data_IF_933565145518
#
_entry.id   IF_933565145518
#
_cell.length_a   1.000
_cell.length_b   1.000
_cell.length_c   1.000
_cell.angle_alpha   90.00
_cell.angle_beta   90.00
_cell.angle_gamma   90.00
#
_symmetry.space_group_name_H-M   'P 1'
#
loop_
_entity.id
_entity.type
_entity.pdbx_description
1 polymer ?
#
# COMPACT_ATOMS: atom_id res chain seq x y z
N UNK A 1 -0.46 -3.70 15.63
CA UNK A 1 -0.72 -3.16 14.43
C UNK A 1 0.92 -3.58 13.89
N UNK A 2 1.22 -3.35 12.36
CA UNK A 2 2.26 -3.55 11.32
C UNK A 2 1.92 -2.27 10.09
N UNK A 3 2.49 -1.34 10.14
CA UNK A 3 2.49 -0.64 9.07
C UNK A 3 3.78 -0.81 8.21
N UNK A 4 3.59 -0.31 6.71
CA UNK A 4 4.91 -0.54 6.16
C UNK A 4 4.24 0.24 4.70
N UNK A 5 5.62 0.65 4.18
CA UNK A 5 5.51 1.35 2.75
C UNK A 5 6.90 0.59 2.71
N UNK A 6 6.38 -0.44 1.76
CA UNK A 6 7.92 -1.03 1.32
C UNK A 6 8.23 -0.61 0.30
N UNK A 7 9.57 -1.02 -0.40
CA UNK A 7 10.36 -0.24 -1.49
C UNK A 7 9.33 -1.13 -2.83
N UNK A 8 8.68 -0.54 -3.48
CA UNK A 8 8.65 -1.22 -5.02
C UNK A 8 9.27 -0.71 -6.14
N UNK A 9 9.92 -1.99 -6.26
CA UNK A 9 10.46 -1.81 -7.39
C UNK A 9 9.60 -2.45 -9.08
N UNK A 10 9.27 -1.07 -9.40
CA UNK A 10 7.98 -1.92 -10.60
C UNK A 10 9.74 -2.96 -11.94
N UNK A 11 9.16 -3.22 -12.25
CA UNK A 11 9.82 -3.96 -13.66
C UNK A 11 9.94 -3.03 -14.82
N UNK A 12 10.80 -2.17 -14.53
CA UNK A 12 10.96 -0.60 -15.73
C UNK A 12 11.39 -1.26 -16.65
N UNK A 13 10.82 -1.62 -17.43
CA UNK A 13 10.98 -2.31 -18.71
C UNK A 13 12.02 -1.49 -19.53
N UNK A 14 13.54 -1.74 -19.47
CA UNK A 14 14.80 -1.02 -19.99
C UNK A 14 15.41 -0.53 -19.68
N UNK A 15 15.96 -0.92 -18.26
CA UNK A 15 17.34 -0.22 -18.02
C UNK A 15 18.38 -1.21 -18.13
N UNK A 16 19.62 -0.87 -19.06
CA UNK A 16 20.17 -1.55 -19.39
C UNK A 16 21.86 -2.65 -18.51
N UNK A 17 21.67 -2.17 -17.32
CA UNK A 17 22.63 -2.72 -16.38
C UNK A 17 21.99 -4.25 -16.06
N UNK A 18 22.32 -4.87 -16.16
CA UNK A 18 22.11 -6.34 -15.90
C UNK A 18 22.55 -6.02 -14.26
N UNK A 19 23.89 -5.78 -13.82
CA UNK A 19 23.97 -5.67 -12.85
C UNK A 19 22.93 -5.16 -11.03
N UNK A 20 22.36 -4.09 -11.65
CA UNK A 20 21.49 -3.51 -10.92
C UNK A 20 20.76 -3.96 -10.96
N UNK A 21 19.92 -4.89 -12.21
CA UNK A 21 18.48 -5.57 -12.27
C UNK A 21 18.96 -7.20 -10.73
N UNK A 22 19.71 -7.83 -10.89
CA UNK A 22 20.03 -8.49 -10.20
C UNK A 22 20.22 -7.82 -8.19
N UNK A 23 20.90 -7.00 -8.18
CA UNK A 23 21.27 -6.46 -7.55
C UNK A 23 19.91 -5.69 -6.55
N UNK A 24 18.72 -5.69 -7.36
CA UNK A 24 17.42 -5.08 -6.77
C UNK A 24 16.70 -6.02 -6.35
N UNK A 25 16.69 -7.33 -6.98
CA UNK A 25 15.85 -8.49 -7.00
C UNK A 25 16.12 -9.29 -5.66
N UNK A 26 18.02 -9.05 -5.80
CA UNK A 26 18.74 -9.99 -4.81
C UNK A 26 18.25 -9.08 -2.98
N UNK A 27 17.49 -7.77 -3.31
CA UNK A 27 17.27 -7.27 -1.78
C UNK A 27 15.73 -6.72 -1.90
N UNK A 28 14.93 -7.30 -2.95
CA UNK A 28 13.50 -6.81 -2.94
C UNK A 28 12.84 -8.18 -1.75
N UNK A 29 12.00 -7.82 -0.95
CA UNK A 29 11.20 -8.20 -0.63
C UNK A 29 9.99 -8.76 -1.23
N UNK A 30 9.51 -10.11 -1.26
CA UNK A 30 8.38 -10.17 -2.03
C UNK A 30 7.07 -10.12 -1.33
N UNK A 31 6.34 -9.93 -1.78
CA UNK A 31 5.14 -10.05 -1.11
C UNK A 31 4.62 -11.00 -0.45
N UNK A 32 5.08 -12.16 -0.69
CA UNK A 32 5.08 -13.33 0.27
C UNK A 32 5.92 -13.36 1.35
N UNK A 33 6.62 -13.10 1.03
CA UNK A 33 7.83 -13.11 2.29
C UNK A 33 7.36 -11.94 2.90
N UNK A 34 6.51 -10.72 3.08
CA UNK A 34 6.34 -9.60 3.47
C UNK A 34 4.99 -10.27 4.35
N UNK A 35 4.39 -11.10 3.95
CA UNK A 35 2.95 -11.50 4.56
C UNK A 35 3.44 -13.01 5.41
N UNK A 36 4.19 -13.83 5.26
CA UNK A 36 4.93 -14.29 6.17
C UNK A 36 5.71 -13.86 6.91
N UNK A 37 6.36 -12.54 7.36
CA UNK A 37 7.13 -11.88 8.03
C UNK A 37 6.00 -11.43 9.09
N UNK A 38 5.06 -10.25 8.74
CA UNK A 38 3.52 -10.20 9.20
C UNK A 38 2.70 -11.02 10.19
N UNK A 39 2.74 -12.15 9.39
CA UNK A 39 1.96 -13.45 9.80
C UNK A 39 2.64 -13.87 11.47
N UNK A 40 3.93 -13.50 11.57
CA UNK A 40 4.85 -13.84 13.06
C UNK A 40 4.82 -12.94 13.47
N UNK A 41 4.46 -11.64 13.56
CA UNK A 41 4.50 -10.17 14.20
C UNK A 41 2.90 -9.80 14.82
N UNK A 42 1.86 -10.40 13.97
CA UNK A 42 0.54 -9.70 14.35
C UNK A 42 -0.09 -11.33 15.27
N UNK A 43 -0.45 -10.06 16.18
CA UNK A 43 -1.59 -10.90 17.29
C UNK A 43 -2.95 -11.61 16.45
N UNK A 44 -3.86 -12.39 16.88
CA UNK A 44 -4.99 -12.80 15.86
C UNK A 44 -5.72 -11.56 15.94
N UNK A 45 -6.35 -10.81 15.34
CA UNK A 45 -6.94 -9.55 15.43
C UNK A 45 -6.64 -8.23 15.05
N UNK A 46 -5.11 -8.73 14.93
CA UNK A 46 -4.16 -7.09 14.42
C UNK A 46 -4.36 -7.03 13.16
N UNK A 47 -4.05 -5.93 12.92
CA UNK A 47 -4.37 -4.95 11.37
C UNK A 47 -2.37 -4.85 10.80
N UNK A 48 -2.83 -5.09 9.86
CA UNK A 48 -1.40 -4.94 8.50
C UNK A 48 -2.14 -4.27 8.02
N UNK A 49 -1.42 -2.58 7.85
CA UNK A 49 -1.60 -1.42 6.67
C UNK A 49 -0.18 -1.55 5.93
N UNK A 50 -0.46 -1.13 4.76
CA UNK A 50 0.12 -0.70 3.39
C UNK A 50 0.21 -0.28 2.36
N UNK A 51 0.83 0.80 2.47
CA UNK A 51 0.90 1.81 1.11
C UNK A 51 1.61 1.06 -0.32
N UNK A 52 0.30 0.78 -1.34
CA UNK A 52 1.20 0.21 -2.91
C UNK A 52 0.72 1.13 -3.97
N UNK A 53 1.70 1.13 -4.77
CA UNK A 53 1.45 1.64 -6.47
C UNK A 53 0.14 0.81 -6.31
N UNK A 54 -1.35 1.71 -7.50
CA UNK A 54 -2.33 0.48 -7.97
C UNK A 54 -1.76 -0.63 -8.44
N UNK A 55 -0.91 -0.37 -9.44
CA UNK A 55 -0.79 -1.49 -10.54
C UNK A 55 0.15 -2.73 -9.63
N UNK A 56 0.26 -2.79 -8.23
CA UNK A 56 0.96 -3.69 -7.59
C UNK A 56 -0.52 -4.58 -6.78
N UNK A 57 -1.45 -3.69 -6.33
CA UNK A 57 -2.60 -4.44 -6.26
C UNK A 57 -2.69 -5.86 -5.93
N UNK A 58 -3.37 -6.56 -7.18
CA UNK A 58 -3.27 -8.19 -8.08
C UNK A 58 -2.60 -8.69 -7.33
N UNK A 59 -1.29 -8.36 -7.15
CA UNK A 59 -0.49 -9.21 -6.62
C UNK A 59 0.08 -9.33 -5.34
N UNK A 60 -0.24 -8.18 -4.62
CA UNK A 60 -0.27 -8.09 -3.03
C UNK A 60 -1.39 -8.67 -2.33
N UNK A 61 -2.63 -8.78 -2.81
CA UNK A 61 -3.69 -9.52 -2.35
C UNK A 61 -3.51 -11.15 -2.65
N UNK A 62 -3.09 -11.30 -3.58
CA UNK A 62 -2.60 -12.86 -4.24
C UNK A 62 -2.07 -13.39 -2.89
N UNK A 63 -0.89 -12.42 -2.48
CA UNK A 63 0.15 -12.75 -1.75
C UNK A 63 -0.58 -13.35 -0.29
N UNK A 64 -1.82 -11.84 0.05
CA UNK A 64 -2.75 -11.85 0.97
C UNK A 64 -3.19 -13.26 1.24
N UNK A 65 -3.65 -13.52 0.08
CA UNK A 65 -4.84 -15.21 0.22
C UNK A 65 -3.71 -15.77 0.70
N UNK A 66 -2.74 -16.21 0.13
CA UNK A 66 -1.62 -17.55 0.59
C UNK A 66 -1.68 -17.10 1.99
N UNK A 67 -1.34 -16.29 2.58
CA UNK A 67 -1.34 -16.31 4.07
C UNK A 67 -2.09 -16.23 5.19
N UNK A 68 -3.31 -16.71 4.28
CA UNK A 68 -4.76 -16.51 5.00
C UNK A 68 -5.29 -14.98 5.70
N UNK A 69 -4.50 -13.93 4.82
CA UNK A 69 -5.02 -12.76 4.91
C UNK A 69 -5.73 -12.13 4.11
N UNK A 70 -6.81 -11.21 4.20
CA UNK A 70 -8.32 -10.64 3.70
C UNK A 70 -8.09 -8.95 3.78
N UNK A 71 -7.97 -8.31 2.73
CA UNK A 71 -8.06 -7.04 2.77
C UNK A 71 -9.51 -6.87 3.21
N UNK A 72 -9.34 -5.92 4.30
CA UNK A 72 -10.59 -5.58 5.09
C UNK A 72 -10.67 -3.59 4.72
N UNK A 73 -9.82 -2.97 3.99
CA UNK A 73 -9.84 -1.80 3.65
C UNK A 73 -9.17 -1.11 2.93
N UNK A 74 -9.78 -0.55 2.07
CA UNK A 74 -9.26 -0.06 0.33
C UNK A 74 -9.71 1.34 0.36
N UNK A 75 -8.28 2.44 0.27
CA UNK A 75 -8.73 4.07 0.16
C UNK A 75 -7.58 4.07 -1.33
N UNK A 76 -8.30 4.98 -2.04
CA UNK A 76 -7.59 4.62 -3.47
C UNK A 76 -7.21 6.12 -3.53
N UNK A 77 -5.68 6.55 -3.36
CA UNK A 77 -5.39 7.97 -3.52
C UNK A 77 -5.51 8.16 -4.83
N UNK A 78 -5.64 9.71 -5.20
CA UNK A 78 -5.62 10.43 -6.10
C UNK A 78 -5.17 11.85 -5.81
N UNK A 79 -3.99 12.19 -6.99
CA UNK A 79 -3.19 13.53 -6.77
C UNK A 79 -4.18 14.61 -6.57
N UNK A 80 -5.32 15.07 -7.78
CA UNK A 80 -6.40 15.57 -7.78
C UNK A 80 -7.59 14.89 -8.96
N UNK A 81 -8.47 14.97 -8.20
CA UNK A 81 -10.25 14.51 -8.50
C UNK A 81 -10.03 14.09 -10.15
N UNK A 82 -9.70 14.80 -10.56
CA UNK A 82 -9.82 14.65 -12.07
C UNK A 82 -9.04 13.50 -12.63
N UNK A 83 -7.66 12.74 -12.08
CA UNK A 83 -6.96 12.17 -12.67
C UNK A 83 -7.28 10.20 -11.52
N UNK A 84 -7.10 9.54 -12.12
CA UNK A 84 -7.03 8.09 -11.75
C UNK A 84 -6.20 7.92 -10.20
N UNK A 85 -6.50 7.01 -9.75
CA UNK A 85 -6.07 6.24 -8.46
C UNK A 85 -4.60 6.52 -8.59
N UNK A 86 -3.42 6.79 -7.57
CA UNK A 86 -2.10 6.06 -7.86
C UNK A 86 -1.41 5.47 -6.85
N UNK A 87 -2.16 5.54 -5.43
CA UNK A 87 -1.73 4.59 -4.71
C UNK A 87 -3.01 4.32 -4.47
N UNK A 88 -2.79 2.86 -3.07
CA UNK A 88 -3.46 1.96 -2.46
C UNK A 88 -3.39 2.11 -0.97
N UNK A 89 -3.60 2.73 0.15
CA UNK A 89 -3.56 2.57 1.49
C UNK A 89 -4.69 1.25 1.62
N UNK A 90 -3.72 0.13 2.17
CA UNK A 90 -4.48 -1.37 2.33
C UNK A 90 -4.18 -1.80 3.67
N UNK A 91 -5.34 -2.41 4.39
CA UNK A 91 -5.36 -3.17 5.66
C UNK A 91 -5.94 -4.58 5.36
N UNK A 92 -5.16 -5.06 5.83
CA UNK A 92 -5.13 -6.68 5.76
C UNK A 92 -5.34 -7.29 7.15
N UNK A 93 -6.54 -8.12 7.48
CA UNK A 93 -6.90 -9.19 8.58
C UNK A 93 -6.98 -10.10 8.30
N UNK A 94 -6.51 -11.40 9.19
CA UNK A 94 -6.81 -12.28 9.34
C UNK A 94 -8.59 -13.01 9.78
N UNK A 95 -8.92 -12.05 10.48
CA UNK A 95 -10.18 -11.96 11.13
C UNK A 95 -11.63 -12.00 9.95
N UNK A 96 -12.06 -13.10 9.74
CA UNK A 96 -13.39 -13.14 8.60
C UNK A 96 -14.63 -12.38 8.85
N UNK A 97 -14.47 -12.19 10.12
CA UNK A 97 -16.06 -10.99 10.44
C UNK A 97 -15.85 -9.94 10.53
N UNK A 98 -14.67 -9.34 9.48
CA UNK A 98 -14.83 -7.49 9.66
C UNK A 98 -15.30 -7.34 8.30
N UNK A 99 -16.27 -6.22 8.17
CA UNK A 99 -16.95 -5.56 6.81
C UNK A 99 -15.59 -4.94 5.98
N UNK A 100 -15.77 -5.32 4.80
CA UNK A 100 -14.75 -4.27 4.07
C UNK A 100 -14.92 -2.81 3.94
N UNK A 101 -14.47 -2.04 3.63
CA UNK A 101 -14.49 -1.01 3.92
C UNK A 101 -13.55 -0.32 2.76
N UNK A 102 -14.24 0.52 1.55
CA UNK A 102 -13.74 0.88 0.59
C UNK A 102 -14.10 2.66 0.17
N UNK A 103 -12.80 3.17 -0.03
CA UNK A 103 -12.81 4.70 -0.26
C UNK A 103 -12.30 5.41 -1.03
N UNK A 104 -12.17 6.77 -1.50
CA UNK A 104 -11.62 7.09 -2.43
C UNK A 104 -10.74 9.27 -2.10
N UNK A 105 -9.70 9.00 -1.96
CA UNK A 105 -9.74 10.64 -1.39
C UNK A 105 -8.55 11.49 -2.36
N UNK A 106 -8.38 12.58 -2.35
CA UNK A 106 -7.41 13.34 -2.42
C UNK A 106 -6.24 14.44 -2.43
N UNK A 107 -5.12 13.98 -2.68
CA UNK A 107 -4.51 14.68 -1.67
C UNK A 107 -4.64 16.31 -2.23
N UNK A 108 -5.00 16.82 -3.17
CA UNK A 108 -5.10 18.32 -3.94
C UNK A 108 -6.71 18.48 -4.40
N UNK A 109 -6.85 19.55 -4.67
CA UNK A 109 -8.72 19.88 -4.69
C UNK A 109 -8.13 20.15 -6.18
N UNK A 110 -9.27 20.83 -6.95
CA UNK A 110 -9.22 21.06 -8.40
C UNK A 110 -8.67 22.72 -8.78
N UNK A 111 -7.93 22.90 -7.69
CA UNK A 111 -7.23 24.44 -7.34
C UNK A 111 -5.59 23.96 -7.62
N UNK A 112 -5.22 22.82 -7.12
CA UNK A 112 -4.42 22.74 -6.81
C UNK A 112 -3.83 22.55 -5.46
N UNK A 113 -4.52 22.91 -4.49
CA UNK A 113 -4.63 23.41 -2.75
C UNK A 113 -5.51 22.00 -1.89
N UNK A 114 -3.99 21.90 -0.92
CA UNK A 114 -4.20 20.50 0.09
C UNK A 114 -5.49 20.28 0.30
N UNK A 115 -6.25 19.24 0.36
CA UNK A 115 -7.53 18.79 0.05
C UNK A 115 -7.64 18.93 1.54
N UNK A 116 -9.03 19.37 2.00
CA UNK A 116 -9.10 18.84 3.66
C UNK A 116 -8.85 17.54 4.34
N UNK A 117 -8.68 16.58 3.84
CA UNK A 117 -8.89 15.20 4.27
C UNK A 117 -7.27 14.83 4.53
N UNK A 118 -6.31 15.25 3.07
CA UNK A 118 -4.95 15.44 3.47
C UNK A 118 -4.12 16.06 4.28
N UNK A 119 -5.02 17.25 4.75
CA UNK A 119 -4.28 18.59 5.66
C UNK A 119 -4.59 17.68 6.78
N UNK A 120 -6.19 17.44 7.17
CA UNK A 120 -6.48 16.96 8.62
C UNK A 120 -5.32 15.57 9.15
N UNK A 121 -5.06 14.19 8.03
CA UNK A 121 -4.50 13.78 8.22
C UNK A 121 -2.45 14.59 8.61
N UNK A 122 -2.23 15.09 7.87
CA UNK A 122 -0.83 15.47 7.65
C UNK A 122 -0.73 16.48 8.79
N UNK A 123 -1.48 17.13 9.52
CA UNK A 123 -1.53 18.25 10.14
C UNK A 123 -0.32 18.32 11.15
N UNK A 124 0.12 17.13 11.94
CA UNK A 124 0.66 16.79 13.28
C UNK A 124 2.16 16.64 12.34
N UNK A 125 2.61 16.28 11.19
CA UNK A 125 3.95 16.26 10.61
C UNK A 125 4.40 16.98 9.16
N UNK A 126 3.43 17.96 9.30
CA UNK A 126 3.95 19.22 8.82
C UNK A 126 4.44 20.69 9.30
N UNK A 127 5.96 20.89 9.43
CA UNK A 127 5.89 22.12 10.31
C UNK A 127 5.11 23.44 9.66
N UNK A 128 4.49 24.15 10.15
CA UNK A 128 3.68 25.59 9.54
C UNK A 128 4.55 26.69 8.98
#
# INVERSE_FOLDING_TARGET
AVVCNPPFFVDSYGCPDDRRHIARHAESLSFEDLFRCVSGLLDAGGEFSVVIPVESFSRIDSAASMSAFRCVRKCAVKTVPRKAPRRYLLAYAKDGGREFEGSEECIEDEQHQRSAWYSALTSDFYLR
#
